data_IF_043914574736
#
_entry.id   IF_043914574736
#
_cell.length_a   1.000
_cell.length_b   1.000
_cell.length_c   1.000
_cell.angle_alpha   90.00
_cell.angle_beta   90.00
_cell.angle_gamma   90.00
#
_symmetry.space_group_name_H-M   'P 1'
#
loop_
_entity.id
_entity.type
_entity.pdbx_description
1 polymer ?
#
# COMPACT_ATOMS: atom_id res chain seq x y z
N UNK A 1 -7.83 1.06 12.31
CA UNK A 1 -8.84 0.35 13.41
C UNK A 1 -9.94 0.64 14.09
N UNK A 2 -9.77 1.68 15.06
CA UNK A 2 -10.66 2.02 16.06
C UNK A 2 -11.88 2.49 15.21
N UNK A 3 -11.62 3.58 14.63
CA UNK A 3 -12.16 4.41 13.35
C UNK A 3 -12.93 3.93 12.68
N UNK A 4 -12.53 2.86 12.02
CA UNK A 4 -13.71 2.19 11.24
C UNK A 4 -14.29 1.29 11.90
N UNK A 5 -14.53 0.79 13.04
CA UNK A 5 -15.40 0.12 13.93
C UNK A 5 -16.45 1.07 14.16
N UNK A 6 -16.05 2.57 15.01
CA UNK A 6 -17.54 3.18 14.63
C UNK A 6 -17.77 3.75 13.71
N UNK A 7 -17.04 4.04 12.20
CA UNK A 7 -17.51 4.12 11.12
C UNK A 7 -18.32 2.96 10.38
N UNK A 8 -18.26 1.36 11.06
CA UNK A 8 -18.82 0.27 10.17
C UNK A 8 -20.36 0.58 11.31
N UNK A 9 -19.97 0.21 12.52
CA UNK A 9 -21.46 0.70 13.41
C UNK A 9 -22.29 1.68 13.44
N UNK A 10 -21.96 3.17 13.06
CA UNK A 10 -22.89 4.19 12.74
C UNK A 10 -23.53 3.67 11.48
N UNK A 11 -22.53 3.21 10.74
CA UNK A 11 -22.87 2.65 8.61
C UNK A 11 -23.95 1.94 9.25
N UNK A 12 -24.01 0.49 9.95
CA UNK A 12 -25.40 -0.28 11.07
C UNK A 12 -26.68 0.75 10.91
N UNK A 13 -26.49 1.71 11.97
CA UNK A 13 -27.69 2.42 12.49
C UNK A 13 -27.87 3.43 11.39
N UNK A 14 -27.52 3.74 10.46
CA UNK A 14 -27.65 4.54 9.25
C UNK A 14 -28.73 3.58 8.38
N UNK A 15 -27.76 2.34 7.69
CA UNK A 15 -28.31 1.19 7.05
C UNK A 15 -29.67 1.13 7.32
N UNK A 16 -29.92 0.93 9.06
CA UNK A 16 -30.93 0.58 9.39
C UNK A 16 -32.54 1.75 8.99
N UNK A 17 -31.75 2.94 9.87
CA UNK A 17 -32.32 4.04 9.82
C UNK A 17 -33.12 4.15 8.11
N UNK A 18 -32.35 4.12 7.39
CA UNK A 18 -33.01 4.13 5.87
C UNK A 18 -33.68 2.97 5.36
N UNK A 19 -33.64 1.89 6.17
CA UNK A 19 -34.96 0.85 5.69
C UNK A 19 -35.69 1.26 6.14
N UNK A 20 -35.73 1.52 7.46
CA UNK A 20 -37.39 2.35 8.14
C UNK A 20 -38.00 3.08 7.50
N UNK A 21 -37.13 4.41 6.96
CA UNK A 21 -37.38 5.23 6.18
C UNK A 21 -38.60 4.78 5.09
N UNK A 22 -37.78 3.96 4.01
CA UNK A 22 -38.89 3.54 3.07
C UNK A 22 -39.57 2.83 3.46
N UNK A 23 -39.69 1.88 4.65
CA UNK A 23 -40.69 1.18 4.91
C UNK A 23 -41.72 2.30 5.40
N UNK A 24 -41.37 3.03 6.21
CA UNK A 24 -42.56 4.32 6.34
C UNK A 24 -43.55 4.77 4.44
N UNK A 25 -42.41 5.00 4.02
CA UNK A 25 -42.78 5.64 2.75
C UNK A 25 -43.82 4.42 1.72
N UNK A 26 -43.15 3.33 1.72
CA UNK A 26 -43.98 2.04 1.04
C UNK A 26 -45.07 1.74 1.94
N UNK A 27 -45.56 2.35 3.03
CA UNK A 27 -46.95 2.06 3.73
C UNK A 27 -46.65 0.90 4.34
N UNK A 28 -45.79 0.44 5.26
CA UNK A 28 -45.33 -0.15 5.90
C UNK A 28 -45.64 -1.64 5.21
N UNK A 29 -45.38 -2.05 4.18
CA UNK A 29 -45.52 -3.13 3.63
C UNK A 29 -44.10 -4.11 3.75
N UNK A 30 -42.86 -3.66 3.99
CA UNK A 30 -41.50 -4.57 4.52
C UNK A 30 -41.43 -5.26 5.44
N UNK A 31 -40.81 -6.29 5.56
CA UNK A 31 -41.13 -7.40 6.29
C UNK A 31 -39.87 -6.81 7.20
N UNK A 32 -40.11 -7.33 9.32
CA UNK A 32 -39.41 -6.71 10.15
C UNK A 32 -38.14 -7.40 9.79
N UNK A 33 -37.39 -8.34 9.09
CA UNK A 33 -36.23 -8.82 9.10
C UNK A 33 -35.42 -7.80 7.71
N UNK A 34 -36.01 -6.72 6.82
CA UNK A 34 -35.21 -6.45 6.25
C UNK A 34 -34.37 -5.21 7.10
N UNK A 35 -34.91 -5.06 8.12
CA UNK A 35 -34.23 -3.38 8.97
C UNK A 35 -32.96 -4.22 9.25
N UNK A 36 -32.76 -5.51 9.80
CA UNK A 36 -31.19 -5.51 10.22
C UNK A 36 -30.05 -6.55 8.94
N UNK A 37 -31.22 -7.00 8.22
CA UNK A 37 -30.42 -7.03 6.56
C UNK A 37 -30.02 -5.69 6.00
N UNK A 38 -30.86 -3.89 6.11
CA UNK A 38 -30.57 -2.96 5.80
C UNK A 38 -28.78 -2.16 6.39
N UNK A 39 -29.25 -3.42 7.62
CA UNK A 39 -27.97 -2.30 8.62
C UNK A 39 -26.58 -3.28 8.40
N UNK A 40 -26.50 -4.88 8.18
CA UNK A 40 -25.60 -5.44 7.98
C UNK A 40 -25.11 -5.16 6.38
N UNK A 41 -25.89 -4.64 5.47
CA UNK A 41 -25.43 -4.30 4.35
C UNK A 41 -24.78 -3.08 4.58
N UNK A 42 -25.50 -2.20 5.05
CA UNK A 42 -24.78 -1.05 5.17
C UNK A 42 -23.19 -0.74 5.83
N UNK A 43 -23.10 -1.98 6.78
CA UNK A 43 -22.17 -2.50 7.90
C UNK A 43 -21.20 -2.67 6.95
N UNK A 44 -21.25 -3.98 5.61
CA UNK A 44 -20.86 -4.47 5.25
C UNK A 44 -19.95 -3.45 4.09
N UNK A 45 -20.83 -2.93 3.11
CA UNK A 45 -20.06 -1.90 2.49
C UNK A 45 -19.35 -1.10 3.02
N UNK A 46 -19.33 -0.82 3.89
CA UNK A 46 -18.45 0.05 4.67
C UNK A 46 -17.25 -0.47 4.97
N UNK A 47 -17.22 -1.51 4.94
CA UNK A 47 -16.13 -2.32 5.54
C UNK A 47 -15.25 -2.58 3.93
N UNK A 48 -15.99 -2.87 3.07
CA UNK A 48 -15.57 -3.23 1.67
C UNK A 48 -14.64 -1.65 1.36
N UNK A 49 -15.76 -0.42 1.15
CA UNK A 49 -15.25 0.89 1.00
C UNK A 49 -13.89 1.16 1.78
N UNK A 50 -14.01 0.92 3.03
CA UNK A 50 -12.18 1.22 3.39
C UNK A 50 -11.37 0.44 3.42
N UNK A 51 -11.78 -0.83 2.69
CA UNK A 51 -10.82 -1.73 2.62
C UNK A 51 -9.93 -0.99 1.14
N UNK A 52 -10.54 -1.05 -0.12
CA UNK A 52 -10.51 -0.18 -1.20
C UNK A 52 -9.88 0.95 -1.48
N UNK A 53 -10.46 1.59 -0.32
CA UNK A 53 -10.06 3.19 -0.17
C UNK A 53 -9.25 3.67 0.21
N UNK A 54 -8.21 2.36 1.33
CA UNK A 54 -7.07 3.18 2.07
C UNK A 54 -5.97 3.26 0.69
N UNK A 55 -5.97 2.22 -0.39
CA UNK A 55 -4.53 2.91 -1.13
C UNK A 55 -4.64 4.18 -1.74
N UNK A 56 -5.47 4.43 -2.28
CA UNK A 56 -5.58 5.81 -2.83
C UNK A 56 -5.50 6.68 -2.43
N UNK A 57 -6.27 6.79 -0.48
CA UNK A 57 -6.13 7.84 0.19
C UNK A 57 -4.32 7.55 0.85
N UNK A 58 -3.82 6.91 0.79
CA UNK A 58 -2.41 6.60 1.30
C UNK A 58 -1.57 7.47 0.79
N UNK A 59 -1.85 6.86 -1.05
CA UNK A 59 -0.86 7.54 -2.02
C UNK A 59 -1.22 8.61 -2.08
N UNK A 60 -2.13 9.45 -2.10
CA UNK A 60 -2.81 11.03 -2.25
C UNK A 60 -2.10 11.81 -1.10
N UNK A 61 -1.70 10.98 -0.03
CA UNK A 61 -1.07 11.80 1.20
C UNK A 61 0.31 11.62 1.36
N UNK A 62 0.97 11.03 0.49
CA UNK A 62 2.18 11.07 0.16
C UNK A 62 3.20 13.11 -0.10
N UNK A 63 4.54 12.43 0.30
CA UNK A 63 4.82 14.01 -0.34
C UNK A 63 5.41 13.88 -1.32
N UNK A 64 5.36 14.92 -1.81
CA UNK A 64 5.49 14.73 -3.22
C UNK A 64 7.39 14.69 -3.12
N UNK A 65 7.42 13.48 -4.21
CA UNK A 65 8.95 13.19 -4.20
C UNK A 65 9.05 11.70 -3.89
N UNK A 66 8.08 11.16 -2.94
CA UNK A 66 7.91 9.69 -2.38
C UNK A 66 6.40 8.97 -3.83
N UNK A 67 7.24 8.33 -4.51
CA UNK A 67 6.79 6.94 -5.57
C UNK A 67 6.74 6.05 -5.40
N UNK A 68 5.34 6.01 -5.60
CA UNK A 68 5.12 4.42 -5.42
C UNK A 68 5.79 3.41 -7.24
N UNK A 69 6.58 2.26 -6.55
CA UNK A 69 7.44 1.65 -7.65
C UNK A 69 6.15 -0.07 -7.64
N UNK A 70 6.04 -0.61 -6.75
CA UNK A 70 5.35 -1.88 -6.69
C UNK A 70 3.48 -2.01 -5.97
N UNK A 71 2.78 -2.12 -6.57
CA UNK A 71 1.41 -2.57 -5.78
C UNK A 71 1.60 -4.31 -5.64
N UNK A 72 0.78 -4.78 -4.44
CA UNK A 72 0.61 -6.29 -4.20
C UNK A 72 -0.87 -6.16 -4.56
N UNK A 73 -1.35 -6.45 -4.90
CA UNK A 73 -2.71 -7.55 -4.77
C UNK A 73 -3.02 -8.33 -4.25
N UNK A 74 -4.09 -8.68 -3.06
CA UNK A 74 -4.13 -9.36 -2.28
C UNK A 74 -5.34 -9.91 -2.61
N UNK A 75 -6.16 -11.17 -2.02
CA UNK A 75 -7.66 -12.17 -2.20
C UNK A 75 -7.70 -12.70 -0.69
N UNK A 76 -8.86 -13.09 -1.18
CA UNK A 76 -9.38 -14.01 0.44
C UNK A 76 -10.30 -14.48 0.18
N UNK A 77 -10.41 -16.42 0.70
CA UNK A 77 -11.68 -17.13 0.48
C UNK A 77 -12.82 -16.59 1.35
N UNK A 78 -12.98 -16.07 1.95
CA UNK A 78 -13.87 -15.72 2.60
C UNK A 78 -14.55 -14.26 2.16
N UNK A 79 -14.00 -13.85 0.89
CA UNK A 79 -14.24 -12.49 0.45
C UNK A 79 -14.41 -12.81 -1.18
N UNK A 80 -15.62 -13.78 -1.43
CA UNK A 80 -15.01 -13.61 -2.92
C UNK A 80 -15.07 -13.00 -4.08
N UNK A 81 -15.75 -11.79 -4.14
CA UNK A 81 -15.67 -10.87 -4.84
C UNK A 81 -14.31 -10.29 -5.10
N UNK A 82 -12.98 -10.66 -3.73
CA UNK A 82 -11.82 -10.63 -3.86
C UNK A 82 -11.19 -11.26 -5.57
N UNK A 83 -12.08 -12.47 -6.04
CA UNK A 83 -11.18 -13.14 -6.95
C UNK A 83 -11.75 -12.80 -8.32
N UNK A 84 -12.31 -11.63 -8.58
CA UNK A 84 -12.78 -11.02 -9.78
C UNK A 84 -12.31 -9.43 -9.44
N UNK A 85 -12.47 -8.97 -8.50
CA UNK A 85 -11.12 -7.88 -7.98
C UNK A 85 -10.68 -7.59 -6.85
N UNK A 86 -9.76 -8.06 -7.28
CA UNK A 86 -8.23 -7.69 -6.31
C UNK A 86 -8.15 -6.28 -5.43
N UNK A 87 -7.89 -6.13 -3.92
CA UNK A 87 -7.59 -5.17 -3.63
C UNK A 87 -6.15 -5.43 -3.67
N UNK A 88 -5.36 -3.52 -3.23
CA UNK A 88 -4.51 -3.91 -3.32
C UNK A 88 -4.25 -3.76 -1.64
N UNK A 89 -3.20 -4.92 -0.92
CA UNK A 89 -3.42 -5.24 0.09
C UNK A 89 -1.55 -4.51 0.95
N UNK A 90 -0.63 -4.56 -0.14
CA UNK A 90 1.02 -4.10 0.12
C UNK A 90 1.33 -3.04 -1.27
N UNK A 91 1.74 -2.09 -1.64
CA UNK A 91 2.50 -1.26 -2.07
C UNK A 91 3.90 -0.88 -1.27
N UNK A 92 5.05 -0.70 -2.20
CA UNK A 92 5.96 0.07 -2.05
C UNK A 92 6.40 1.43 -3.05
N UNK A 93 6.89 2.51 -2.28
CA UNK A 93 7.15 3.41 -2.62
C UNK A 93 8.76 3.92 -2.33
N UNK A 94 9.37 4.47 -3.54
CA UNK A 94 10.46 4.99 -3.69
C UNK A 94 10.95 6.39 -3.09
N UNK A 95 11.34 6.75 -1.87
CA UNK A 95 11.65 8.44 -1.45
C UNK A 95 13.15 8.92 -2.58
N UNK A 96 12.32 9.75 -3.48
CA UNK A 96 13.98 9.85 -4.78
C UNK A 96 14.43 10.63 -3.48
N UNK A 97 13.77 11.56 -2.90
CA UNK A 97 14.15 12.82 -1.72
C UNK A 97 15.76 12.15 -0.58
N UNK A 98 15.32 11.00 -0.79
CA UNK A 98 16.56 10.81 0.35
C UNK A 98 17.92 10.15 -0.22
N UNK A 99 18.11 10.62 -1.81
CA UNK A 99 18.46 10.11 -3.28
C UNK A 99 19.60 10.04 -2.84
N UNK A 100 21.05 9.64 -1.74
CA UNK A 100 22.38 9.80 -1.84
C UNK A 100 23.19 9.02 -2.78
N UNK A 101 24.59 9.74 -3.83
CA UNK A 101 25.45 9.58 -4.59
C UNK A 101 26.55 9.94 -4.12
N UNK A 102 27.96 9.27 -4.52
CA UNK A 102 29.16 9.32 -3.56
C UNK A 102 29.96 9.21 -5.47
N UNK A 103 30.63 10.42 -5.82
CA UNK A 103 31.66 10.48 -6.77
C UNK A 103 32.71 9.37 -7.05
N UNK A 104 32.55 8.36 -5.93
CA UNK A 104 33.80 7.61 -6.15
C UNK A 104 33.00 6.10 -6.62
N UNK A 105 31.93 6.08 -6.87
CA UNK A 105 30.84 5.26 -7.34
C UNK A 105 29.73 5.69 -7.87
N UNK A 106 29.51 6.06 -9.22
CA UNK A 106 28.81 7.58 -9.87
C UNK A 106 27.73 6.77 -10.55
N UNK A 107 27.79 5.20 -10.62
CA UNK A 107 26.72 4.46 -10.88
C UNK A 107 25.31 3.87 -9.75
N UNK A 108 26.16 3.97 -8.30
CA UNK A 108 25.54 3.66 -7.22
C UNK A 108 24.69 4.60 -6.41
N UNK A 109 23.34 4.83 -6.04
CA UNK A 109 22.28 5.35 -5.69
C UNK A 109 22.06 4.62 -4.27
N UNK A 110 21.91 5.71 -3.34
CA UNK A 110 21.46 5.37 -1.83
C UNK A 110 20.14 5.86 -2.15
N UNK A 111 18.94 5.06 -1.55
CA UNK A 111 17.49 5.31 -1.60
C UNK A 111 16.69 4.80 -0.77
N UNK A 112 15.72 4.90 -0.02
CA UNK A 112 15.12 4.46 0.93
C UNK A 112 13.75 4.05 0.49
N UNK A 113 13.32 2.50 1.00
CA UNK A 113 12.24 2.01 0.15
C UNK A 113 11.05 2.52 1.01
N UNK A 114 9.84 2.38 0.97
CA UNK A 114 9.12 2.64 1.67
C UNK A 114 7.63 1.58 1.79
N UNK A 115 7.42 0.76 2.70
CA UNK A 115 7.01 -0.51 2.56
C UNK A 115 5.43 -0.18 3.38
N UNK A 116 4.54 -0.29 2.30
CA UNK A 116 2.79 0.24 3.04
C UNK A 116 2.18 -1.28 2.88
N UNK A 117 1.59 -1.63 4.10
CA UNK A 117 0.75 -2.68 4.38
C UNK A 117 -0.53 -2.01 5.05
N UNK A 118 -1.82 -2.38 4.03
CA UNK A 118 -2.95 -2.19 5.33
C UNK A 118 -3.13 -2.35 6.26
N UNK A 119 -2.25 -3.63 6.96
CA UNK A 119 -2.63 -4.31 8.60
C UNK A 119 -1.26 -4.62 9.29
N UNK A 120 -0.26 -3.85 8.01
CA UNK A 120 1.25 -3.82 8.45
C UNK A 120 1.64 -2.66 9.42
N UNK A 121 2.80 -1.94 9.97
CA UNK A 121 3.32 -1.08 10.47
C UNK A 121 4.09 -0.75 9.02
N UNK A 122 4.19 0.67 8.51
CA UNK A 122 5.24 0.44 7.91
C UNK A 122 6.45 0.35 7.99
N UNK A 123 6.97 0.09 7.26
CA UNK A 123 8.47 0.28 7.39
C UNK A 123 9.17 0.82 6.26
N UNK A 124 10.75 1.22 7.21
CA UNK A 124 11.29 2.01 5.81
C UNK A 124 13.11 0.99 5.79
N UNK A 125 13.20 1.03 4.30
CA UNK A 125 14.56 0.22 4.59
C UNK A 125 15.21 1.19 3.41
N UNK A 126 16.97 1.27 3.85
CA UNK A 126 17.83 1.78 3.10
C UNK A 126 18.24 1.01 1.92
N UNK A 127 18.31 1.03 0.83
CA UNK A 127 19.00 0.38 -0.42
C UNK A 127 20.01 0.56 -1.21
N UNK A 128 20.56 0.05 -1.47
CA UNK A 128 22.00 0.53 -2.58
C UNK A 128 21.92 -0.11 -4.00
N UNK A 129 21.18 0.66 -5.22
CA UNK A 129 21.21 0.23 -6.43
C UNK A 129 22.18 0.80 -7.29
N UNK A 130 22.80 -0.66 -7.66
CA UNK A 130 23.46 -0.25 -9.07
C UNK A 130 23.02 -0.20 -10.02
N UNK A 131 22.73 1.02 -10.91
CA UNK A 131 22.22 1.58 -12.11
C UNK A 131 22.80 1.09 -13.33
N UNK A 132 24.28 0.80 -13.10
CA UNK A 132 25.31 0.02 -14.59
C UNK A 132 24.41 -1.31 -14.63
N UNK A 133 23.97 -1.78 -13.71
CA UNK A 133 24.04 -3.35 -13.80
C UNK A 133 22.65 -3.94 -13.19
N UNK A 134 21.87 -3.33 -12.49
CA UNK A 134 20.52 -3.58 -12.07
C UNK A 134 20.70 -4.77 -10.77
N UNK A 135 21.55 -4.25 -10.10
CA UNK A 135 21.59 -5.05 -8.71
C UNK A 135 21.23 -4.11 -7.45
N UNK A 136 20.33 -4.54 -6.47
CA UNK A 136 20.21 -4.18 -5.18
C UNK A 136 20.85 -5.00 -3.86
N UNK A 137 21.22 -3.94 -3.35
CA UNK A 137 22.00 -4.47 -1.38
C UNK A 137 21.04 -3.63 -1.02
N UNK A 138 20.24 -4.88 0.12
CA UNK A 138 19.75 -4.08 1.21
C UNK A 138 20.51 -3.66 2.41
N UNK A 139 20.50 -2.62 2.76
CA UNK A 139 21.66 -2.03 3.57
C UNK A 139 20.99 -2.07 5.27
N UNK A 140 21.37 -3.71 5.62
CA UNK A 140 21.13 -3.92 6.99
C UNK A 140 22.20 -3.82 7.94
N UNK A 141 21.80 -4.45 9.65
CA UNK A 141 22.48 -3.81 10.27
C UNK A 141 24.11 -5.02 10.36
N UNK A 142 24.94 -4.34 10.22
CA UNK A 142 26.61 -5.13 9.59
C UNK A 142 27.36 -4.73 8.15
N UNK A 143 26.82 -3.87 7.51
CA UNK A 143 27.15 -3.39 6.22
C UNK A 143 27.58 -1.76 6.81
N UNK A 144 28.86 -2.24 6.05
CA UNK A 144 29.81 -1.05 5.85
C UNK A 144 30.24 -0.49 4.86
N UNK A 145 31.08 0.63 4.88
CA UNK A 145 31.84 1.33 3.41
C UNK A 145 33.27 1.05 3.43
N UNK A 146 33.49 0.80 2.82
CA UNK A 146 35.20 0.49 2.34
C UNK A 146 35.56 1.98 1.50
N UNK A 147 37.03 2.37 2.05
CA UNK A 147 37.94 3.62 1.53
C UNK A 147 37.12 3.82 0.08
N UNK A 148 36.85 3.12 -0.81
CA UNK A 148 36.45 3.06 -2.22
C UNK A 148 34.99 3.78 -2.54
N UNK A 149 34.09 3.33 -1.16
CA UNK A 149 32.82 3.69 -1.29
C UNK A 149 32.01 2.47 -1.60
N UNK A 150 32.97 1.66 -1.70
CA UNK A 150 32.49 -0.32 -1.76
C UNK A 150 31.73 -0.89 -0.64
N UNK A 151 30.41 -0.80 -0.99
CA UNK A 151 29.69 -1.64 0.33
C UNK A 151 30.25 -3.46 0.54
N UNK A 152 30.39 -3.41 2.45
CA UNK A 152 31.28 -4.54 2.53
C UNK A 152 30.18 -5.37 3.38
N UNK A 153 29.92 -6.43 3.18
CA UNK A 153 28.96 -6.94 3.84
C UNK A 153 27.48 -7.47 3.38
N UNK A 154 27.02 -6.88 2.00
CA UNK A 154 25.81 -6.93 1.47
C UNK A 154 25.69 -7.81 0.74
N UNK A 155 24.89 -8.37 0.69
CA UNK A 155 24.09 -9.42 -0.07
C UNK A 155 23.35 -8.46 -1.30
N UNK A 156 24.06 -8.90 -2.77
CA UNK A 156 23.54 -8.00 -3.65
C UNK A 156 22.35 -9.38 -4.57
N UNK A 157 21.45 -8.64 -4.46
CA UNK A 157 20.29 -9.38 -5.52
C UNK A 157 20.05 -8.54 -6.80
N UNK A 158 20.40 -9.29 -7.92
CA UNK A 158 20.46 -8.96 -9.11
C UNK A 158 18.44 -8.83 -9.49
N UNK A 159 18.47 -7.51 -9.90
CA UNK A 159 16.64 -6.90 -10.70
C UNK A 159 16.83 -7.13 -11.96
N UNK A 160 15.39 -7.01 -12.69
CA UNK A 160 15.44 -6.81 -13.52
C UNK A 160 15.83 -5.11 -13.83
N UNK A 161 16.26 -5.26 -15.06
CA UNK A 161 16.56 -3.62 -15.39
C UNK A 161 14.95 -2.92 -15.61
N UNK A 162 14.46 -3.54 -16.21
CA UNK A 162 13.02 -3.24 -15.92
C UNK A 162 12.01 -3.10 -14.55
N UNK A 163 12.56 -3.01 -13.35
CA UNK A 163 12.20 -3.34 -11.94
C UNK A 163 11.57 -1.47 -11.50
N UNK A 164 10.50 -1.82 -11.28
CA UNK A 164 9.98 -0.58 -10.67
C UNK A 164 10.90 0.28 -10.22
N UNK A 165 11.60 -0.57 -9.02
CA UNK A 165 12.16 0.39 -7.65
C UNK A 165 13.69 0.67 -8.77
N UNK A 166 14.00 -0.06 -9.42
CA UNK A 166 15.25 0.41 -10.43
C UNK A 166 15.20 1.93 -11.62
N UNK A 167 13.53 1.65 -12.00
CA UNK A 167 13.47 2.72 -12.87
C UNK A 167 13.36 4.14 -12.32
N UNK A 168 12.50 4.08 -11.23
CA UNK A 168 12.22 5.53 -10.10
C UNK A 168 13.92 6.12 -9.88
N UNK A 169 14.53 4.92 -9.93
CA UNK A 169 15.53 5.11 -8.98
C UNK A 169 16.96 6.14 -9.93
N UNK A 170 17.11 5.34 -10.92
CA UNK A 170 17.45 5.72 -12.03
C UNK A 170 17.35 6.41 -13.09
N UNK A 171 16.09 6.77 -12.92
CA UNK A 171 15.15 7.40 -14.07
C UNK A 171 14.79 6.53 -15.77
N UNK A 172 15.03 5.07 -15.56
CA UNK A 172 14.63 4.20 -16.50
C UNK A 172 15.88 4.26 -17.45
N UNK A 173 15.83 3.63 -18.25
CA UNK A 173 17.41 2.63 -18.87
C UNK A 173 17.97 3.70 -19.74
N UNK A 174 19.05 3.60 -20.06
CA UNK A 174 20.05 4.17 -21.14
C UNK A 174 19.56 2.89 -21.79
#
# INVERSE_FOLDING_TARGET
MFLELIATFVAGFAGAGVVMIVNVIVGRRLPKWMIPIGAGAAMLTTAISNEYGWYGRTVDALPDGVVVATTVEDTAFYRPWTYVWPYIGRFIAVDTLSTRTNDAVPDHRIVDLIVFGRWAPVRKFTVMIDCATARRADLMEGVSFGDNGEVIGADWAQMSPDDPVITATCGGAL
#
